data_IF_482831661443
#
_entry.id   IF_482831661443
#
_cell.length_a   1.000
_cell.length_b   1.000
_cell.length_c   1.000
_cell.angle_alpha   90.00
_cell.angle_beta   90.00
_cell.angle_gamma   90.00
#
_symmetry.space_group_name_H-M   'P 1'
#
loop_
_entity.id
_entity.type
_entity.pdbx_description
1 polymer ?
#
# COMPACT_ATOMS: atom_id res chain seq x y z
N UNK A 1 15.95 -32.29 7.36
CA UNK A 1 15.64 -32.31 5.64
C UNK A 1 14.90 -31.17 5.67
N UNK A 2 14.55 -30.02 4.91
CA UNK A 2 13.43 -29.39 4.07
C UNK A 2 12.59 -30.10 3.56
N UNK A 3 11.48 -30.66 4.27
CA UNK A 3 10.20 -31.10 3.01
C UNK A 3 9.31 -29.96 2.54
N UNK A 4 8.82 -30.28 1.52
CA UNK A 4 8.61 -29.27 0.22
C UNK A 4 7.31 -30.34 -0.61
N UNK A 5 6.02 -29.06 -0.62
CA UNK A 5 5.13 -29.50 -1.24
C UNK A 5 4.13 -29.07 -2.21
N UNK A 6 3.61 -29.39 -3.15
CA UNK A 6 3.26 -29.08 -4.33
C UNK A 6 2.04 -27.72 -4.10
N UNK A 7 2.51 -26.37 -4.42
CA UNK A 7 1.66 -25.36 -4.11
C UNK A 7 0.33 -24.84 -4.52
N UNK A 8 -0.12 -26.21 -5.57
CA UNK A 8 -1.39 -25.96 -6.53
C UNK A 8 -1.11 -24.53 -7.56
N UNK A 9 -0.39 -23.66 -7.49
CA UNK A 9 -0.20 -22.64 -7.88
C UNK A 9 1.40 -22.49 -8.98
N UNK A 10 0.77 -22.24 -10.50
CA UNK A 10 1.48 -22.99 -11.71
C UNK A 10 2.76 -22.31 -11.13
N UNK A 11 3.24 -20.47 -10.97
CA UNK A 11 4.18 -19.44 -10.96
C UNK A 11 4.87 -19.61 -9.56
N UNK A 12 4.22 -20.38 -8.78
CA UNK A 12 4.99 -20.18 -7.36
C UNK A 12 5.76 -21.67 -7.22
N UNK A 13 5.50 -23.10 -8.18
CA UNK A 13 5.98 -24.21 -7.15
C UNK A 13 6.20 -24.85 -6.28
N UNK A 14 6.94 -25.60 -5.18
CA UNK A 14 6.88 -25.94 -5.25
C UNK A 14 7.30 -25.08 -3.02
N UNK A 15 6.26 -25.28 -1.81
CA UNK A 15 6.38 -24.58 -0.58
C UNK A 15 7.12 -25.24 0.17
N UNK A 16 7.05 -24.89 1.84
CA UNK A 16 7.81 -25.28 2.34
C UNK A 16 6.48 -26.39 2.97
N UNK A 17 6.76 -27.75 3.18
CA UNK A 17 5.72 -28.25 3.76
C UNK A 17 4.62 -28.13 5.20
N UNK A 18 4.93 -27.48 6.23
CA UNK A 18 5.06 -26.97 7.05
C UNK A 18 3.86 -25.80 6.90
N UNK A 19 3.99 -24.95 5.83
CA UNK A 19 2.91 -23.73 5.53
C UNK A 19 1.78 -24.11 5.57
N UNK A 20 0.92 -23.11 6.02
CA UNK A 20 -0.34 -23.25 6.32
C UNK A 20 -1.32 -22.22 5.36
N UNK A 21 -2.49 -22.84 4.57
CA UNK A 21 -2.87 -21.41 3.87
C UNK A 21 -3.93 -21.08 4.81
N UNK A 22 -4.01 -19.17 5.35
CA UNK A 22 -5.06 -18.83 5.68
C UNK A 22 -5.22 -17.95 5.23
N UNK A 23 -6.51 -17.47 5.25
CA UNK A 23 -7.20 -15.74 4.82
C UNK A 23 -6.52 -14.57 5.22
N UNK A 24 -6.35 -13.88 4.02
CA UNK A 24 -5.46 -12.61 4.52
C UNK A 24 -6.29 -11.53 5.22
N UNK A 25 -7.89 -12.05 5.21
CA UNK A 25 -8.26 -11.02 6.29
C UNK A 25 -8.32 -11.37 7.60
N UNK A 26 -7.85 -12.23 8.41
CA UNK A 26 -7.23 -13.19 9.74
C UNK A 26 -6.13 -12.07 10.15
N UNK A 27 -5.32 -11.29 8.96
CA UNK A 27 -3.89 -10.66 9.80
C UNK A 27 -4.28 -9.43 9.40
N UNK A 28 -5.30 -8.18 8.52
CA UNK A 28 -5.49 -7.07 8.03
C UNK A 28 -6.66 -6.90 8.01
N UNK A 29 -6.72 -5.37 8.14
CA UNK A 29 -8.08 -4.84 8.29
C UNK A 29 -7.81 -3.79 7.71
N UNK A 30 -9.03 -3.76 6.79
CA UNK A 30 -9.23 -2.51 5.87
C UNK A 30 -9.28 -1.39 6.47
N UNK A 31 -8.32 -0.22 5.95
CA UNK A 31 -8.34 0.83 6.60
C UNK A 31 -8.63 2.00 5.97
N UNK A 32 -9.95 2.77 5.76
CA UNK A 32 -10.62 3.77 4.77
C UNK A 32 -11.33 4.82 5.78
N UNK A 33 -10.02 5.76 5.69
CA UNK A 33 -10.50 6.92 7.13
C UNK A 33 -9.76 8.05 6.42
N UNK A 34 -11.17 9.25 5.98
CA UNK A 34 -10.58 10.28 5.32
C UNK A 34 -9.67 11.09 6.11
N UNK A 35 -9.03 12.16 5.56
CA UNK A 35 -8.22 12.90 6.87
C UNK A 35 -9.24 14.02 6.88
N UNK A 36 -10.45 14.65 5.98
CA UNK A 36 -10.86 15.73 6.44
C UNK A 36 -10.02 17.12 5.81
N UNK A 37 -10.68 18.00 7.13
CA UNK A 37 -10.39 19.12 7.31
C UNK A 37 -8.85 19.35 7.88
N UNK A 38 -7.71 17.91 8.15
CA UNK A 38 -6.70 18.16 8.75
C UNK A 38 -5.66 17.81 7.77
N UNK A 39 -5.94 17.62 6.60
CA UNK A 39 -5.02 17.44 5.23
C UNK A 39 -3.66 18.15 5.01
N UNK A 40 -3.91 19.35 5.55
CA UNK A 40 -3.12 20.90 5.80
C UNK A 40 -2.05 21.23 6.74
N UNK A 41 -2.64 20.27 7.80
CA UNK A 41 -1.57 19.75 8.94
C UNK A 41 -0.54 18.30 8.78
N UNK A 42 -1.35 17.85 7.76
CA UNK A 42 -0.34 16.52 8.11
C UNK A 42 0.38 16.20 6.43
N UNK A 43 1.09 15.40 6.58
CA UNK A 43 2.52 14.82 6.15
C UNK A 43 2.05 14.42 4.85
N UNK A 44 1.83 15.04 3.36
CA UNK A 44 1.29 14.82 2.18
C UNK A 44 2.31 13.09 2.13
N UNK A 45 1.33 11.78 1.60
CA UNK A 45 2.69 10.78 1.23
C UNK A 45 2.42 10.64 -0.50
N UNK A 46 3.47 9.78 -1.05
CA UNK A 46 3.04 9.37 -2.33
C UNK A 46 3.00 7.74 -2.35
N UNK A 47 2.53 7.20 -2.58
CA UNK A 47 3.20 5.65 -3.32
C UNK A 47 3.32 5.85 -4.44
N UNK A 48 4.50 5.25 -4.77
CA UNK A 48 5.89 5.02 -5.72
C UNK A 48 6.01 4.10 -6.00
N UNK A 49 6.71 3.38 -7.40
CA UNK A 49 7.56 1.93 -7.50
C UNK A 49 8.35 1.90 -6.68
N UNK A 50 8.89 2.63 -6.41
CA UNK A 50 10.01 2.91 -4.80
C UNK A 50 9.25 2.22 -3.55
N UNK A 51 8.22 2.56 -3.55
CA UNK A 51 7.59 2.54 -1.99
C UNK A 51 6.47 3.91 -1.70
N UNK A 52 6.82 4.05 -0.60
CA UNK A 52 5.60 5.03 0.03
C UNK A 52 7.12 6.52 0.58
N UNK A 53 6.54 7.63 0.01
CA UNK A 53 7.38 9.05 0.10
C UNK A 53 6.40 9.87 0.72
N UNK A 54 7.63 10.64 0.97
CA UNK A 54 6.73 11.95 1.43
C UNK A 54 6.95 13.01 0.31
N UNK A 55 5.81 13.75 -0.18
CA UNK A 55 5.52 14.13 -0.95
C UNK A 55 5.84 15.45 -0.59
N UNK A 56 6.15 16.22 -1.45
CA UNK A 56 7.13 17.57 -1.55
C UNK A 56 5.84 18.66 -1.79
N UNK A 57 5.18 19.19 -0.89
CA UNK A 57 3.84 20.28 -1.89
C UNK A 57 4.75 21.52 -2.29
N UNK A 58 6.00 22.04 -1.99
CA UNK A 58 6.55 23.37 -2.19
C UNK A 58 7.00 23.33 -3.69
N UNK A 59 7.50 22.18 -4.17
CA UNK A 59 7.78 21.68 -5.30
C UNK A 59 7.27 20.37 -6.02
N UNK A 60 5.49 21.21 -6.80
CA UNK A 60 4.97 20.13 -7.14
C UNK A 60 4.86 19.32 -8.66
N UNK A 61 5.76 18.57 -8.20
CA UNK A 61 5.40 17.42 -10.05
C UNK A 61 4.13 16.56 -10.18
N UNK A 62 3.84 16.97 -11.62
CA UNK A 62 2.64 16.05 -12.07
C UNK A 62 1.37 16.77 -11.17
N UNK A 63 0.15 16.18 -11.75
CA UNK A 63 -1.04 16.37 -11.21
C UNK A 63 -1.27 16.51 -9.73
N UNK A 64 -1.61 17.57 -9.21
CA UNK A 64 -2.10 17.73 -7.91
C UNK A 64 -3.83 18.48 -7.44
N UNK A 65 -4.21 17.93 -6.86
CA UNK A 65 -6.05 18.37 -6.70
C UNK A 65 -5.36 19.52 -5.93
N UNK A 66 -7.07 20.23 -5.59
CA UNK A 66 -6.77 21.42 -4.97
C UNK A 66 -6.92 21.24 -3.20
N UNK A 67 -7.36 20.55 -3.19
CA UNK A 67 -7.76 19.68 -2.16
C UNK A 67 -7.84 17.76 -1.69
N UNK A 68 -7.42 17.89 -0.73
CA UNK A 68 -6.87 16.34 0.02
C UNK A 68 -7.46 16.07 1.55
N UNK A 69 -8.70 16.19 1.24
CA UNK A 69 -9.76 15.85 2.23
C UNK A 69 -10.22 14.56 2.17
N UNK A 70 -10.19 14.02 1.06
CA UNK A 70 -10.47 12.53 0.80
C UNK A 70 -9.36 11.98 0.68
N UNK A 71 -8.35 12.41 1.14
CA UNK A 71 -7.41 11.19 1.18
C UNK A 71 -7.32 10.49 2.26
N UNK A 72 -6.40 9.55 2.20
CA UNK A 72 -6.97 8.38 3.34
C UNK A 72 -5.49 8.80 4.64
N UNK A 73 -6.05 8.38 5.70
CA UNK A 73 -4.35 8.67 6.71
C UNK A 73 -4.11 7.32 6.79
N UNK A 74 -2.53 7.10 6.98
CA UNK A 74 -1.40 6.16 7.08
C UNK A 74 -0.79 6.51 8.05
N UNK A 75 -0.70 5.47 8.73
CA UNK A 75 -0.05 4.97 9.76
C UNK A 75 1.23 4.23 9.48
N UNK A 76 2.54 4.40 10.07
CA UNK A 76 3.94 3.39 9.94
C UNK A 76 2.79 1.86 10.32
N UNK A 77 3.61 0.96 9.50
CA UNK A 77 3.62 -0.34 9.29
C UNK A 77 1.92 -0.47 8.46
N UNK A 78 1.73 0.63 7.75
CA UNK A 78 0.32 0.05 7.01
C UNK A 78 0.57 0.04 5.72
N UNK A 79 -0.10 -1.14 5.29
CA UNK A 79 0.15 -1.90 3.72
C UNK A 79 -0.77 -0.86 3.04
N UNK A 80 0.00 0.12 1.71
CA UNK A 80 -0.78 0.77 0.84
C UNK A 80 -0.86 0.12 -0.71
N UNK A 81 -2.54 0.07 -1.02
CA UNK A 81 -1.94 -0.40 -2.29
C UNK A 81 -3.04 0.38 -3.39
N UNK A 82 -2.66 0.81 -4.58
CA UNK A 82 -3.05 1.50 -5.59
C UNK A 82 -3.84 0.13 -6.34
N UNK A 83 -5.08 0.10 -6.06
CA UNK A 83 -6.56 -0.27 -5.98
C UNK A 83 -7.13 0.30 -7.73
N UNK A 84 -6.91 1.24 -8.48
CA UNK A 84 -7.03 1.72 -9.13
C UNK A 84 -6.33 1.34 -10.96
N UNK A 85 -7.61 0.64 -11.51
CA UNK A 85 -6.64 0.50 -12.87
C UNK A 85 -6.48 1.44 -13.86
N UNK A 86 -5.61 2.00 -14.66
CA UNK A 86 -5.43 3.41 -15.17
C UNK A 86 -3.87 3.39 -16.11
N UNK A 87 -4.34 3.46 -17.27
CA UNK A 87 -3.27 2.48 -17.99
C UNK A 87 -1.89 3.44 -17.67
N UNK A 88 -1.36 4.60 -17.45
CA UNK A 88 -1.02 4.89 -17.04
C UNK A 88 -0.39 5.17 -15.48
N UNK A 89 -0.79 4.34 -14.55
CA UNK A 89 -0.85 4.16 -12.85
C UNK A 89 -0.16 2.78 -12.75
N UNK A 90 1.39 3.54 -12.02
CA UNK A 90 2.05 1.53 -12.02
C UNK A 90 0.85 1.24 -10.86
N UNK A 91 0.43 0.10 -10.71
CA UNK A 91 0.19 -1.17 -9.60
C UNK A 91 1.08 -1.44 -8.35
N UNK A 92 1.28 -0.84 -7.95
CA UNK A 92 1.93 -0.87 -6.72
C UNK A 92 1.38 -1.07 -5.13
N UNK A 93 2.35 -1.40 -4.78
CA UNK A 93 1.69 -1.79 -2.86
C UNK A 93 2.99 -1.29 -2.55
N UNK A 94 3.09 -0.47 -1.50
CA UNK A 94 3.57 -0.15 -0.44
C UNK A 94 3.83 -0.23 0.87
N UNK A 95 4.63 -0.42 1.85
CA UNK A 95 4.51 -0.70 3.22
C UNK A 95 4.82 0.97 3.41
N UNK A 96 4.19 1.26 4.60
CA UNK A 96 4.46 3.13 4.73
C UNK A 96 5.38 2.66 6.25
N UNK A 97 6.94 3.16 5.65
CA UNK A 97 7.70 3.80 7.10
C UNK A 97 7.11 5.51 7.44
N UNK A 98 5.94 5.72 7.23
CA UNK A 98 6.19 6.89 7.68
C UNK A 98 4.27 7.50 8.46
N UNK A 99 4.67 8.49 8.91
CA UNK A 99 2.88 8.82 9.11
C UNK A 99 2.38 9.98 8.41
N UNK A 100 1.28 10.06 7.63
CA UNK A 100 1.07 11.04 7.09
C UNK A 100 -0.74 11.04 6.94
#
# INVERSE_FOLDING_TARGET
>A
MKNFKDSGIEWLGEIPEHWKLIKCKNFFVLKSIPIGDLWNKTKLLSLTLNGVIERDINNPEGKFPSDFSTYQIVKEGDLIFCLFDVAETPRTIGLSKLNG
#
